data_IF_098781021161
#
_entry.id   IF_098781021161
#
_cell.length_a   1.000
_cell.length_b   1.000
_cell.length_c   1.000
_cell.angle_alpha   90.00
_cell.angle_beta   90.00
_cell.angle_gamma   90.00
#
_symmetry.space_group_name_H-M   'P 1'
#
loop_
_entity.id
_entity.type
_entity.pdbx_description
1 polymer ?
#
# COMPACT_ATOMS: atom_id res chain seq x y z
N UNK A 1 2.05 -28.36 3.93
CA UNK A 1 1.95 -26.93 4.77
C UNK A 1 2.51 -25.88 4.25
N UNK A 2 4.07 -26.11 4.17
CA UNK A 2 5.34 -24.66 4.16
C UNK A 2 4.89 -24.82 2.15
N UNK A 3 4.30 -25.85 1.10
CA UNK A 3 4.24 -25.09 0.14
C UNK A 3 2.87 -24.17 0.06
N UNK A 4 1.62 -24.37 0.73
CA UNK A 4 0.46 -23.56 1.42
C UNK A 4 1.25 -22.02 1.80
N UNK A 5 2.25 -22.09 3.18
CA UNK A 5 2.20 -20.86 3.20
C UNK A 5 3.40 -19.95 2.07
N UNK A 6 4.01 -21.11 1.83
CA UNK A 6 4.92 -19.90 0.20
C UNK A 6 3.82 -19.32 -0.50
N UNK A 7 2.63 -19.84 -0.95
CA UNK A 7 1.64 -19.09 -2.30
C UNK A 7 1.09 -18.43 -1.64
N UNK A 8 0.52 -18.36 -0.06
CA UNK A 8 0.24 -17.14 0.55
C UNK A 8 1.27 -16.12 0.60
N UNK A 9 2.32 -16.15 1.18
CA UNK A 9 3.34 -15.39 0.83
C UNK A 9 3.75 -14.50 -0.24
N UNK A 10 3.80 -15.37 -1.16
CA UNK A 10 4.06 -14.82 -2.39
C UNK A 10 3.05 -13.96 -2.87
N UNK A 11 1.71 -14.23 -2.44
CA UNK A 11 0.61 -13.79 -3.19
C UNK A 11 0.31 -12.40 -2.24
N UNK A 12 0.74 -12.09 -1.11
CA UNK A 12 0.83 -11.10 -0.47
C UNK A 12 1.67 -9.95 -0.83
N UNK A 13 3.46 -10.70 -1.13
CA UNK A 13 4.15 -9.39 -1.87
C UNK A 13 4.03 -9.40 -2.95
N UNK A 14 3.27 -10.17 -4.11
CA UNK A 14 2.43 -9.71 -5.34
C UNK A 14 1.61 -8.77 -5.32
N UNK A 15 0.21 -8.99 -4.40
CA UNK A 15 -0.58 -7.95 -4.29
C UNK A 15 -0.02 -6.47 -3.74
N UNK A 16 1.19 -6.52 -2.82
CA UNK A 16 1.76 -5.02 -2.73
C UNK A 16 2.36 -4.48 -3.23
N UNK A 17 3.38 -5.39 -4.55
CA UNK A 17 4.03 -4.63 -5.52
C UNK A 17 2.94 -4.01 -6.57
N UNK A 18 2.00 -4.94 -6.67
CA UNK A 18 0.91 -4.26 -7.44
C UNK A 18 0.20 -2.59 -6.87
N UNK A 19 -0.02 -2.42 -5.64
CA UNK A 19 -0.18 -1.56 -5.06
C UNK A 19 0.35 -0.31 -5.30
N UNK A 20 1.98 -0.38 -4.77
CA UNK A 20 2.76 0.43 -5.57
C UNK A 20 3.14 0.72 -6.98
N UNK A 21 3.01 -0.20 -7.64
CA UNK A 21 2.71 0.06 -8.92
C UNK A 21 1.68 1.24 -9.73
N UNK A 22 0.19 0.57 -9.01
CA UNK A 22 -0.94 1.42 -8.79
C UNK A 22 -0.71 2.93 -8.96
N UNK A 23 -0.33 3.69 -7.50
CA UNK A 23 0.13 4.38 -6.75
C UNK A 23 1.06 5.01 -7.39
N UNK A 24 2.11 4.67 -7.88
CA UNK A 24 3.06 5.49 -8.47
C UNK A 24 2.60 6.38 -10.00
N UNK A 25 1.79 4.80 -10.96
CA UNK A 25 1.32 5.09 -12.33
C UNK A 25 -0.01 6.31 -11.61
N UNK A 26 -0.36 6.53 -10.92
CA UNK A 26 -1.43 7.16 -9.97
C UNK A 26 -3.36 6.75 -11.28
N UNK A 27 -3.14 5.26 -11.01
CA UNK A 27 -3.94 4.78 -11.64
C UNK A 27 -5.28 4.00 -10.19
N UNK A 28 -5.92 5.37 -10.88
CA UNK A 28 -7.26 5.10 -8.99
C UNK A 28 -8.41 3.65 -9.73
N UNK A 29 -8.43 3.69 -10.74
CA UNK A 29 -9.41 2.41 -11.06
C UNK A 29 -9.15 1.07 -10.77
N UNK A 30 -7.23 1.40 -10.76
CA UNK A 30 -7.03 -0.28 -10.33
C UNK A 30 -7.10 -0.11 -8.60
N UNK A 31 -6.01 0.43 -8.23
CA UNK A 31 -6.76 0.96 -6.73
C UNK A 31 -7.74 1.00 -6.51
N UNK A 32 -8.82 1.35 -6.49
CA UNK A 32 -10.18 1.21 -6.43
C UNK A 32 -10.29 0.15 -6.12
N UNK A 33 -10.10 -1.03 -7.69
CA UNK A 33 -10.52 -2.49 -7.19
C UNK A 33 -9.73 -3.46 -6.18
N UNK A 34 -8.64 -3.29 -5.72
CA UNK A 34 -8.10 -3.70 -4.73
C UNK A 34 -8.16 -3.57 -3.58
N UNK A 35 -8.65 -2.45 -3.11
CA UNK A 35 -9.47 -1.88 -1.79
C UNK A 35 -10.13 -2.25 -1.28
N UNK A 36 -10.90 -2.45 0.03
CA UNK A 36 -12.10 -3.47 0.31
C UNK A 36 -12.77 -2.01 0.25
N UNK A 37 -14.20 -2.02 0.49
CA UNK A 37 -14.98 -0.65 0.66
C UNK A 37 -14.70 0.24 2.02
N UNK A 38 -14.01 -1.05 2.98
CA UNK A 38 -13.80 -0.04 4.25
C UNK A 38 -12.64 0.18 4.63
N UNK A 39 -11.60 0.42 3.61
CA UNK A 39 -10.30 0.33 3.76
C UNK A 39 -10.34 1.61 4.41
N UNK A 40 -9.19 1.58 5.41
CA UNK A 40 -8.59 2.85 6.55
C UNK A 40 -6.70 2.79 5.98
N UNK A 41 -6.89 3.84 5.61
CA UNK A 41 -5.24 4.43 5.57
C UNK A 41 -4.65 5.59 6.39
N UNK A 42 -4.00 4.96 7.36
CA UNK A 42 -3.26 6.46 8.18
C UNK A 42 -1.99 6.18 7.74
N UNK A 43 -1.79 7.47 7.90
CA UNK A 43 -0.39 8.39 7.88
C UNK A 43 0.25 8.57 9.18
N UNK A 44 1.33 9.94 9.18
CA UNK A 44 2.03 10.80 10.12
C UNK A 44 1.26 11.62 9.99
N UNK A 45 0.18 12.15 9.35
CA UNK A 45 -0.68 13.05 9.39
C UNK A 45 -2.34 13.23 8.96
N UNK A 46 -2.70 12.06 8.05
CA UNK A 46 -4.05 11.58 7.89
C UNK A 46 -4.46 10.06 8.65
N UNK A 47 -6.01 10.56 9.13
CA UNK A 47 -6.37 9.32 9.12
C UNK A 47 -8.16 8.66 8.46
N UNK A 48 -7.97 8.10 7.21
CA UNK A 48 -9.24 8.21 6.60
C UNK A 48 -9.57 7.17 6.15
N UNK A 49 -11.39 6.74 6.41
CA UNK A 49 -12.09 5.65 6.31
C UNK A 49 -12.66 5.85 5.35
N UNK A 50 -13.29 4.71 4.49
CA UNK A 50 -13.72 3.81 3.17
C UNK A 50 -12.85 4.10 2.54
N UNK A 51 -13.87 3.73 1.09
CA UNK A 51 -13.12 3.63 -0.21
C UNK A 51 -13.32 4.84 -1.05
N UNK A 52 -14.39 5.95 -0.56
CA UNK A 52 -14.60 6.60 -1.61
C UNK A 52 -13.84 7.51 -1.06
N UNK A 53 -13.34 7.83 0.17
CA UNK A 53 -12.99 9.23 1.24
C UNK A 53 -11.36 9.19 0.60
N UNK A 54 -10.87 7.62 0.96
CA UNK A 54 -9.18 7.35 0.58
C UNK A 54 -9.14 7.43 -0.70
N UNK A 55 -10.21 7.38 -1.89
CA UNK A 55 -9.66 7.52 -3.75
C UNK A 55 -10.02 9.51 -3.73
N UNK A 56 -10.96 9.93 -3.19
CA UNK A 56 -10.75 11.35 -3.25
C UNK A 56 -9.51 11.89 -2.78
N UNK A 57 -8.99 11.72 -1.62
CA UNK A 57 -7.72 12.20 -1.19
C UNK A 57 -6.49 11.50 -2.13
N UNK A 58 -6.54 10.36 -2.22
CA UNK A 58 -5.42 9.76 -3.21
C UNK A 58 -5.54 10.67 -4.94
N UNK A 59 -6.89 10.96 -5.06
CA UNK A 59 -6.60 11.98 -6.33
C UNK A 59 -6.28 13.18 -6.23
N UNK A 60 -6.37 13.63 -5.18
CA UNK A 60 -5.74 15.01 -4.69
C UNK A 60 -4.65 15.12 -4.62
N UNK A 61 -3.86 14.16 -4.08
CA UNK A 61 -1.89 14.03 -4.00
C UNK A 61 -1.83 13.71 -5.06
N UNK A 62 -2.42 13.20 -6.11
CA UNK A 62 -1.62 12.58 -7.17
C UNK A 62 -2.11 13.89 -8.64
N UNK A 63 -2.86 14.77 -7.81
CA UNK A 63 -2.82 16.11 -8.99
C UNK A 63 -2.17 16.98 -8.90
N UNK A 64 -1.53 16.97 -7.37
CA UNK A 64 -0.41 17.91 -6.92
C UNK A 64 0.90 17.50 -7.25
N UNK A 65 1.16 16.49 -7.15
CA UNK A 65 2.68 15.45 -6.65
C UNK A 65 3.01 14.48 -7.87
N UNK A 66 4.36 14.29 -8.27
CA UNK A 66 4.81 13.16 -8.78
C UNK A 66 5.30 12.15 -7.69
N UNK A 67 5.29 11.22 -7.57
CA UNK A 67 6.08 9.79 -6.92
C UNK A 67 6.72 8.91 -7.74
N UNK A 68 8.11 8.36 -6.57
CA UNK A 68 8.71 7.60 -7.49
C UNK A 68 8.76 6.67 -6.65
N UNK A 69 8.72 5.53 -6.72
CA UNK A 69 8.50 4.67 -5.44
C UNK A 69 9.51 3.18 -5.71
N UNK A 70 10.11 2.97 -4.96
CA UNK A 70 11.43 2.09 -4.70
C UNK A 70 11.09 0.82 -3.20
N UNK A 71 10.57 0.06 -3.98
CA UNK A 71 10.59 -1.25 -2.30
C UNK A 71 12.04 -1.55 -2.27
N UNK A 72 12.13 -1.73 -0.96
CA UNK A 72 13.80 -1.96 -0.60
C UNK A 72 13.43 -3.21 0.10
N UNK A 73 12.64 -3.73 0.93
CA UNK A 73 12.45 -4.97 1.55
C UNK A 73 10.67 -5.29 1.95
N UNK A 74 10.53 -6.41 1.61
CA UNK A 74 9.25 -6.92 2.48
C UNK A 74 9.50 -8.00 3.42
N UNK A 75 8.60 -7.48 4.27
CA UNK A 75 8.60 -8.42 5.69
C UNK A 75 6.97 -9.03 6.23
N UNK A 76 7.40 -10.36 6.04
CA UNK A 76 6.22 -10.65 6.46
C UNK A 76 5.59 -11.24 7.95
N UNK A 77 4.43 -11.24 7.79
CA UNK A 77 3.78 -10.97 8.90
C UNK A 77 3.25 -12.95 9.20
N UNK A 78 3.95 -13.72 10.03
CA UNK A 78 3.79 -15.17 10.14
C UNK A 78 2.14 -15.21 10.34
N UNK A 79 1.61 -16.18 9.91
CA UNK A 79 0.74 -16.66 10.19
C UNK A 79 -1.07 -15.46 10.08
N UNK A 80 -0.48 -14.16 9.04
CA UNK A 80 -1.40 -13.21 9.42
C UNK A 80 -1.97 -12.89 7.65
N UNK A 81 -2.67 -11.82 7.21
CA UNK A 81 -2.33 -11.46 6.08
C UNK A 81 -2.01 -9.64 6.24
N UNK A 82 -0.63 -10.18 7.16
CA UNK A 82 -0.11 -8.94 7.20
C UNK A 82 0.99 -8.52 6.40
N UNK A 83 1.87 -7.74 5.69
CA UNK A 83 2.87 -7.59 4.97
C UNK A 83 3.80 -6.25 5.21
N UNK A 84 4.74 -5.88 5.81
CA UNK A 84 5.66 -4.63 6.39
C UNK A 84 6.39 -4.51 5.30
N UNK A 85 6.20 -3.47 4.13
CA UNK A 85 6.91 -2.95 2.96
C UNK A 85 7.81 -1.58 3.46
N UNK A 86 9.37 -1.94 3.70
CA UNK A 86 10.38 -0.64 3.44
C UNK A 86 10.18 0.06 1.95
N UNK A 87 9.95 1.45 1.58
CA UNK A 87 10.00 1.96 0.22
C UNK A 87 10.34 2.97 0.86
N UNK A 88 11.13 3.74 -0.50
CA UNK A 88 11.97 4.74 -0.07
C UNK A 88 10.90 5.89 -1.37
N UNK A 89 10.99 6.82 -1.04
CA UNK A 89 9.56 7.68 -1.97
C UNK A 89 10.31 8.65 -2.45
N UNK A 90 10.64 9.16 -3.98
CA UNK A 90 10.83 10.44 -4.41
C UNK A 90 9.78 11.51 -4.71
N UNK A 91 9.89 12.32 -3.87
CA UNK A 91 8.96 13.30 -4.20
C UNK A 91 8.80 14.33 -4.89
N UNK A 92 8.55 14.78 -5.94
CA UNK A 92 8.18 16.02 -6.63
C UNK A 92 9.86 16.19 -7.56
N UNK A 93 10.63 14.86 -7.54
CA UNK A 93 11.66 14.54 -8.14
C UNK A 93 13.25 15.39 -6.99
N UNK A 94 12.76 15.56 -5.80
CA UNK A 94 13.51 16.46 -5.06
C UNK A 94 13.65 16.02 -3.92
N UNK A 95 12.38 15.39 -2.87
CA UNK A 95 12.46 15.00 -1.48
C UNK A 95 12.42 13.94 -1.72
N UNK A 96 13.32 12.97 -0.78
CA UNK A 96 13.12 11.44 -0.57
C UNK A 96 12.76 11.06 0.99
N UNK A 97 12.18 10.36 0.86
CA UNK A 97 11.17 10.11 1.74
C UNK A 97 11.47 8.72 2.41
N UNK A 98 11.80 8.30 3.54
CA UNK A 98 12.04 6.78 3.53
C UNK A 98 10.50 6.25 4.60
N UNK A 99 9.94 5.15 4.54
CA UNK A 99 8.74 5.07 5.26
C UNK A 99 8.54 3.42 5.33
N UNK A 100 7.65 2.85 6.18
CA UNK A 100 7.45 1.59 6.36
C UNK A 100 5.86 1.25 5.95
N UNK A 101 5.22 0.98 4.75
CA UNK A 101 3.81 0.55 4.93
C UNK A 101 3.39 -0.45 5.91
N UNK A 102 2.71 -0.58 6.43
CA UNK A 102 2.02 -1.99 6.67
C UNK A 102 0.66 -2.08 6.17
N UNK A 103 0.43 -2.84 5.32
CA UNK A 103 -0.44 -3.43 4.40
C UNK A 103 -1.55 -4.59 4.83
N UNK A 104 -2.69 -4.72 5.49
CA UNK A 104 -3.45 -5.92 5.78
C UNK A 104 -4.39 -5.87 4.77
N UNK A 105 -4.37 -7.76 4.58
CA UNK A 105 -5.02 -7.82 3.38
C UNK A 105 -6.67 -8.65 4.03
N UNK A 106 -8.09 -9.19 3.57
CA UNK A 106 -8.88 -9.29 3.86
C UNK A 106 -8.82 -10.87 3.29
N UNK A 107 -9.51 -11.95 3.40
CA UNK A 107 -9.14 -13.48 2.63
C UNK A 107 -9.23 -13.55 1.06
N UNK A 108 -9.76 -12.46 0.67
CA UNK A 108 -9.89 -12.37 -1.03
C UNK A 108 -8.71 -11.52 -1.54
N UNK A 109 -7.20 -11.31 -0.66
CA UNK A 109 -6.40 -10.53 -1.24
C UNK A 109 -6.69 -8.92 -1.28
N UNK A 110 -7.55 -8.62 -0.71
CA UNK A 110 -8.04 -7.18 -0.58
C UNK A 110 -7.13 -6.56 0.27
N UNK A 111 -7.45 -4.95 -0.08
CA UNK A 111 -6.36 -4.64 1.24
C UNK A 111 -7.49 -4.20 2.19
N UNK A 112 -7.31 -4.29 3.20
CA UNK A 112 -8.19 -3.19 4.25
C UNK A 112 -7.98 -2.36 5.51
N UNK A 113 -5.90 -2.15 5.01
CA UNK A 113 -5.97 -1.23 5.82
C UNK A 113 -4.10 -1.00 5.43
N UNK A 114 -3.91 0.57 5.56
CA UNK A 114 -2.58 0.77 4.81
C UNK A 114 -2.34 1.71 5.70
N UNK A 115 -1.36 1.32 7.23
CA UNK A 115 -0.09 2.35 7.99
C UNK A 115 0.98 2.42 7.37
N UNK A 116 1.40 4.16 7.12
CA UNK A 116 2.27 4.34 7.02
C UNK A 116 2.97 5.16 8.36
N UNK A 117 4.36 4.45 8.38
CA UNK A 117 5.70 5.02 9.26
C UNK A 117 6.42 5.80 8.75
N UNK A 118 6.54 6.91 8.93
CA UNK A 118 7.82 7.64 8.75
C UNK A 118 9.18 7.76 9.16
N UNK A 119 10.10 7.60 8.23
CA UNK A 119 10.99 7.41 9.08
C UNK A 119 12.15 7.94 9.30
#
# INVERSE_FOLDING_TARGET
MILIEKIMENKLIQESKNYFKYFQKKDIKNLSNIFTNTIYLEDWENKIKGKKKNLIFLKNIFSKNSFKLKVQNFFLHKSKKIISCEILITLNNKEKIKVIDVITFNKKFKITKIQAYKC
#
